data_IF_245768203956
#
_entry.id   IF_245768203956
#
_cell.length_a   1.000
_cell.length_b   1.000
_cell.length_c   1.000
_cell.angle_alpha   90.00
_cell.angle_beta   90.00
_cell.angle_gamma   90.00
#
_symmetry.space_group_name_H-M   'P 1'
#
loop_
_entity.id
_entity.type
_entity.pdbx_description
1 polymer ?
#
# COMPACT_ATOMS: atom_id res chain seq x y z
N UNK A 1 12.88 -1.08 -0.12
CA UNK A 1 11.84 -0.38 1.18
C UNK A 1 10.76 -0.94 1.12
N UNK A 2 9.39 -0.61 2.04
CA UNK A 2 8.55 -1.21 2.13
C UNK A 2 7.29 -0.30 1.69
N UNK A 3 6.04 -1.34 1.35
CA UNK A 3 4.89 -0.86 1.02
C UNK A 3 3.99 -0.42 2.65
N UNK A 4 2.91 0.68 2.49
CA UNK A 4 2.37 0.57 3.33
C UNK A 4 0.82 0.25 3.47
N UNK A 5 0.02 -0.21 4.46
CA UNK A 5 -1.57 -0.45 4.09
C UNK A 5 -1.99 1.12 4.03
N UNK A 6 -3.64 1.08 4.03
CA UNK A 6 -4.41 2.16 3.42
C UNK A 6 -4.73 2.78 5.34
N UNK A 7 -4.20 2.08 6.28
CA UNK A 7 -4.25 2.52 7.45
C UNK A 7 -2.99 3.24 8.36
N UNK A 8 -1.75 2.97 7.12
CA UNK A 8 -0.46 3.70 7.12
C UNK A 8 0.59 2.70 7.87
N UNK A 9 0.09 1.58 8.19
CA UNK A 9 1.21 0.53 8.69
C UNK A 9 1.83 -0.15 7.71
N UNK A 10 3.20 -0.27 7.82
CA UNK A 10 4.34 -0.80 7.31
C UNK A 10 4.11 -2.40 7.11
N UNK A 11 4.14 -2.98 5.75
CA UNK A 11 4.17 -4.42 5.74
C UNK A 11 5.20 -4.92 5.76
N UNK A 12 5.83 -5.91 6.60
CA UNK A 12 7.14 -6.35 6.89
C UNK A 12 7.38 -7.63 5.16
N UNK A 13 7.56 -6.57 4.42
CA UNK A 13 8.01 -7.24 3.23
C UNK A 13 8.82 -6.53 2.19
N UNK A 14 10.44 -6.31 1.88
CA UNK A 14 10.94 -5.39 1.16
C UNK A 14 10.83 -5.90 -0.05
N UNK A 15 11.10 -4.41 -0.56
CA UNK A 15 11.03 -4.44 -1.89
C UNK A 15 12.04 -3.49 -2.64
N UNK A 16 12.67 -3.49 -4.05
CA UNK A 16 13.17 -2.58 -4.81
C UNK A 16 12.73 -2.37 -5.69
N UNK A 17 12.36 -0.93 -6.43
CA UNK A 17 12.32 -0.37 -7.98
C UNK A 17 14.01 0.38 -7.99
N UNK A 18 13.95 -0.50 -9.30
CA UNK A 18 15.25 -0.55 -10.01
C UNK A 18 14.58 -0.29 -11.31
N UNK A 19 15.46 0.15 -12.55
CA UNK A 19 15.62 0.77 -14.18
C UNK A 19 15.06 -0.87 -14.66
N UNK A 20 14.17 -0.92 -15.65
CA UNK A 20 14.30 -2.19 -16.60
C UNK A 20 15.24 -1.88 -17.07
N UNK A 21 16.00 -3.66 -17.73
CA UNK A 21 17.38 -3.49 -18.66
C UNK A 21 16.73 -3.41 -19.42
N UNK A 22 17.51 -2.20 -20.48
CA UNK A 22 17.58 -1.88 -21.99
C UNK A 22 16.65 -1.36 -22.50
N UNK A 23 15.07 -1.08 -21.77
CA UNK A 23 14.32 -0.12 -21.93
C UNK A 23 13.44 0.62 -21.37
N UNK A 24 11.86 1.45 -21.48
CA UNK A 24 11.93 2.04 -20.47
C UNK A 24 11.08 1.33 -19.59
N UNK A 25 10.21 2.20 -18.48
CA UNK A 25 9.94 1.36 -17.27
C UNK A 25 10.92 1.10 -16.18
N UNK A 26 10.30 0.17 -15.44
CA UNK A 26 11.01 -0.02 -14.06
C UNK A 26 10.82 -1.73 -14.08
N UNK A 27 11.58 -2.06 -13.19
CA UNK A 27 11.25 -2.97 -12.30
C UNK A 27 11.42 -3.17 -10.77
N UNK A 28 10.02 -4.16 -10.53
CA UNK A 28 9.98 -4.48 -8.56
C UNK A 28 10.88 -5.63 -8.70
N UNK A 29 11.63 -5.75 -7.56
CA UNK A 29 12.04 -6.66 -7.08
C UNK A 29 11.82 -6.99 -5.84
N UNK A 30 10.83 -8.07 -5.92
CA UNK A 30 10.22 -8.47 -4.64
C UNK A 30 10.49 -9.20 -3.74
N UNK A 31 10.97 -8.92 -2.59
CA UNK A 31 12.20 -10.27 -1.52
C UNK A 31 11.04 -11.23 -1.58
N UNK A 32 11.90 -12.56 -1.39
CA UNK A 32 11.41 -14.16 -1.23
C UNK A 32 11.11 -13.53 0.74
N UNK A 33 10.00 -14.30 0.87
CA UNK A 33 9.83 -15.06 2.23
C UNK A 33 10.86 -15.91 2.72
N UNK A 34 10.76 -16.08 4.26
CA UNK A 34 11.89 -16.86 4.45
C UNK A 34 11.47 -17.05 6.26
N UNK A 35 11.86 -18.50 7.11
CA UNK A 35 11.41 -18.46 8.05
C UNK A 35 10.17 -19.09 8.91
N UNK A 36 10.33 -19.30 9.79
CA UNK A 36 8.65 -19.87 10.31
C UNK A 36 8.23 -18.81 10.89
N UNK A 37 7.32 -18.46 10.50
CA UNK A 37 6.64 -16.92 11.58
C UNK A 37 6.74 -17.26 12.66
N UNK A 38 7.05 -15.76 13.29
CA UNK A 38 6.97 -15.76 14.82
C UNK A 38 8.24 -16.30 15.20
N UNK A 39 9.11 -17.17 14.57
CA UNK A 39 10.46 -17.52 14.69
C UNK A 39 11.46 -15.60 14.62
N UNK A 40 12.90 -15.88 14.60
CA UNK A 40 13.70 -14.88 15.23
C UNK A 40 14.66 -14.98 13.30
N UNK A 41 14.10 -15.93 13.07
CA UNK A 41 14.63 -16.01 11.43
C UNK A 41 13.72 -15.66 10.45
N UNK A 42 12.28 -15.52 10.84
CA UNK A 42 11.35 -15.24 9.90
C UNK A 42 11.78 -14.02 9.27
N UNK A 43 11.48 -13.86 7.93
CA UNK A 43 12.04 -12.99 6.98
C UNK A 43 10.99 -13.08 6.15
N UNK A 44 10.41 -11.36 6.09
CA UNK A 44 9.02 -10.78 4.55
C UNK A 44 7.74 -12.03 5.00
N UNK A 45 7.48 -11.97 7.18
CA UNK A 45 6.37 -12.40 6.78
C UNK A 45 5.07 -12.18 6.16
N UNK A 46 4.86 -10.78 5.60
CA UNK A 46 3.56 -9.95 4.84
C UNK A 46 3.36 -9.82 3.87
N UNK A 47 4.82 -11.20 3.14
CA UNK A 47 4.65 -11.02 1.76
C UNK A 47 3.46 -11.06 1.01
N UNK A 48 2.79 -11.74 1.35
CA UNK A 48 1.34 -12.11 0.70
C UNK A 48 0.47 -11.06 1.00
N UNK A 49 0.18 -10.33 1.88
CA UNK A 49 -0.20 -8.73 1.77
C UNK A 49 0.07 -7.63 1.37
N UNK A 50 1.35 -7.79 0.99
CA UNK A 50 2.26 -6.63 0.65
C UNK A 50 2.20 -6.75 -0.90
N UNK A 51 1.97 -7.98 -1.23
CA UNK A 51 1.87 -8.23 -3.10
C UNK A 51 0.56 -8.35 -2.82
N UNK A 52 -0.66 -8.68 -2.84
CA UNK A 52 -1.42 -7.86 -2.92
C UNK A 52 -2.12 -6.44 -2.99
N UNK A 53 -1.09 -5.62 -2.00
CA UNK A 53 -1.17 -4.19 -2.11
C UNK A 53 -0.80 -3.44 -2.75
N UNK A 54 0.51 -4.42 -3.60
CA UNK A 54 1.63 -3.63 -4.87
C UNK A 54 0.46 -3.71 -6.09
N UNK A 55 -0.32 -5.33 -5.99
CA UNK A 55 -1.35 -5.42 -6.81
C UNK A 55 -2.09 -4.34 -7.21
N UNK A 56 -2.78 -3.91 -6.49
CA UNK A 56 -3.63 -2.82 -6.24
C UNK A 56 -3.22 -1.74 -6.56
N UNK A 57 -2.32 -1.46 -5.69
CA UNK A 57 -1.44 -0.23 -6.84
C UNK A 57 -0.82 0.15 -8.12
N UNK A 58 -0.85 -0.93 -8.81
CA UNK A 58 -0.75 -1.38 -10.35
C UNK A 58 -1.84 -1.13 -10.66
N UNK A 59 -3.31 -1.42 -10.28
CA UNK A 59 -4.36 -1.39 -10.79
C UNK A 59 -4.74 -0.08 -10.63
N UNK A 60 -5.08 0.77 -9.81
CA UNK A 60 -5.20 2.06 -9.89
C UNK A 60 -4.34 2.80 -10.56
N UNK A 61 -3.21 2.73 -11.04
CA UNK A 61 -1.98 3.49 -11.51
C UNK A 61 -2.19 2.66 -12.89
N UNK A 62 -3.14 2.10 -12.99
CA UNK A 62 -3.40 1.83 -14.58
C UNK A 62 -2.08 0.69 -15.34
N UNK A 63 -1.31 0.29 -14.03
CA UNK A 63 0.13 -0.56 -14.72
C UNK A 63 -0.19 -1.39 -15.14
N UNK A 64 0.85 -1.72 -16.30
CA UNK A 64 0.85 -3.09 -17.12
C UNK A 64 2.42 -3.60 -16.88
N UNK A 65 1.92 -5.11 -16.52
CA UNK A 65 3.38 -5.91 -16.34
C UNK A 65 3.77 -6.54 -17.41
N UNK A 66 4.65 -6.30 -17.56
CA UNK A 66 5.36 -6.83 -19.33
C UNK A 66 5.85 -8.51 -18.93
N UNK A 67 6.42 -8.69 -18.17
CA UNK A 67 6.90 -9.78 -17.33
C UNK A 67 7.36 -10.20 -16.15
N UNK A 68 6.65 -10.98 -15.56
CA UNK A 68 7.14 -12.13 -14.28
C UNK A 68 8.43 -12.97 -14.16
N UNK A 69 9.44 -12.98 -13.86
CA UNK A 69 10.11 -14.13 -13.92
C UNK A 69 10.54 -14.41 -12.18
N UNK A 70 10.88 -15.57 -11.62
CA UNK A 70 12.20 -15.70 -10.30
C UNK A 70 13.14 -14.87 -10.38
N UNK A 71 14.16 -14.62 -9.37
CA UNK A 71 15.43 -14.05 -9.31
C UNK A 71 15.69 -13.87 -8.01
N UNK A 72 15.22 -15.07 -7.77
CA UNK A 72 16.02 -16.09 -6.59
C UNK A 72 17.85 -16.45 -7.35
N UNK A 73 18.78 -16.51 -6.45
CA UNK A 73 20.15 -16.65 -6.32
C UNK A 73 20.39 -17.99 -6.93
N UNK A 74 19.77 -19.09 -6.09
CA UNK A 74 19.77 -20.42 -6.47
C UNK A 74 19.17 -20.81 -8.07
N UNK A 75 18.51 -19.63 -8.84
CA UNK A 75 18.13 -19.52 -10.24
C UNK A 75 18.85 -18.84 -11.17
N UNK A 76 19.48 -17.95 -10.57
CA UNK A 76 20.35 -17.26 -11.62
C UNK A 76 20.86 -17.65 -12.44
N UNK A 77 21.51 -18.97 -12.42
CA UNK A 77 22.36 -19.52 -13.41
C UNK A 77 21.68 -20.37 -14.66
N UNK A 78 20.14 -19.96 -14.65
CA UNK A 78 19.46 -20.83 -15.24
C UNK A 78 19.05 -19.42 -16.56
N UNK A 79 18.63 -19.73 -18.03
CA UNK A 79 17.81 -18.68 -18.61
C UNK A 79 17.37 -17.80 -17.84
N UNK A 80 16.65 -16.09 -18.90
CA UNK A 80 15.51 -15.58 -18.60
C UNK A 80 13.98 -16.18 -18.83
N UNK A 81 14.25 -16.97 -20.00
CA UNK A 81 13.36 -17.86 -20.27
C UNK A 81 12.43 -18.94 -19.34
N UNK A 82 13.86 -19.76 -18.66
CA UNK A 82 13.73 -20.93 -17.95
C UNK A 82 13.05 -20.03 -16.43
N UNK A 83 12.77 -18.94 -16.32
CA UNK A 83 12.66 -18.38 -15.07
C UNK A 83 11.47 -17.89 -15.32
N UNK A 84 10.67 -17.80 -16.29
CA UNK A 84 9.59 -16.74 -16.17
C UNK A 84 8.01 -17.42 -15.48
N UNK A 85 7.46 -16.71 -14.96
CA UNK A 85 6.11 -17.96 -14.61
C UNK A 85 6.00 -17.95 -16.15
N UNK A 86 4.67 -19.11 -15.89
CA UNK A 86 3.76 -19.30 -17.26
C UNK A 86 2.44 -18.87 -16.74
N UNK A 87 2.50 -17.25 -17.66
CA UNK A 87 1.21 -16.44 -17.60
C UNK A 87 1.15 -15.98 -18.78
N UNK A 88 -0.18 -15.27 -19.17
CA UNK A 88 -0.23 -14.70 -20.63
C UNK A 88 -0.12 -13.36 -20.07
N UNK A 89 1.05 -12.79 -20.96
CA UNK A 89 1.95 -11.41 -20.94
C UNK A 89 1.69 -10.64 -22.39
N UNK A 90 1.57 -9.30 -21.90
CA UNK A 90 1.23 -9.18 -20.76
C UNK A 90 0.31 -8.89 -19.50
N UNK A 91 0.38 -8.54 -18.36
CA UNK A 91 -0.66 -8.42 -17.56
C UNK A 91 -1.54 -7.07 -17.12
N UNK A 92 -2.58 -6.79 -18.15
CA UNK A 92 -3.21 -5.42 -17.80
C UNK A 92 -3.65 -5.59 -16.27
N UNK A 93 -2.98 -4.87 -15.21
CA UNK A 93 -3.64 -5.35 -14.02
C UNK A 93 -5.02 -5.04 -13.63
N UNK A 94 -5.30 -3.54 -14.31
CA UNK A 94 -6.84 -2.80 -14.12
C UNK A 94 -7.78 -3.46 -15.25
N UNK A 95 -7.54 -3.83 -15.46
CA UNK A 95 -8.87 -5.25 -16.44
C UNK A 95 -9.20 -6.55 -15.12
N UNK A 96 -8.41 -6.36 -14.09
CA UNK A 96 -8.59 -7.76 -13.87
C UNK A 96 -9.64 -7.32 -12.59
N UNK A 97 -10.41 -8.69 -12.58
CA UNK A 97 -11.69 -8.15 -11.53
C UNK A 97 -10.91 -8.22 -10.11
N UNK A 98 -10.13 -9.79 -9.92
CA UNK A 98 -9.81 -10.66 -8.35
C UNK A 98 -8.44 -10.02 -8.27
N UNK A 99 -8.05 -9.40 -7.75
CA UNK A 99 -6.48 -9.33 -7.37
C UNK A 99 -6.13 -10.40 -6.63
N UNK A 100 -6.93 -10.66 -5.43
CA UNK A 100 -6.77 -11.84 -4.53
C UNK A 100 -5.69 -13.28 -5.59
N UNK A 101 -6.72 -13.60 -6.75
CA UNK A 101 -6.78 -14.81 -7.72
C UNK A 101 -5.19 -14.56 -8.43
N UNK A 102 -5.48 -13.07 -9.17
CA UNK A 102 -3.96 -12.76 -9.45
C UNK A 102 -2.64 -13.10 -8.62
N UNK A 103 -2.72 -12.61 -7.37
CA UNK A 103 -1.70 -12.95 -6.46
C UNK A 103 -1.59 -14.49 -6.37
N UNK A 104 -2.59 -15.64 -6.15
CA UNK A 104 -2.26 -16.85 -5.96
C UNK A 104 -1.70 -17.37 -7.19
N UNK A 105 -2.43 -16.95 -8.30
CA UNK A 105 -1.81 -17.47 -9.51
C UNK A 105 -0.43 -16.90 -8.99
N UNK A 106 0.14 -15.77 -9.20
CA UNK A 106 1.33 -15.42 -9.18
C UNK A 106 2.39 -16.33 -8.73
N UNK A 107 2.07 -16.66 -7.14
CA UNK A 107 2.64 -17.31 -6.15
C UNK A 107 2.66 -18.94 -6.65
N UNK A 108 1.34 -19.51 -7.15
CA UNK A 108 1.25 -20.50 -7.54
C UNK A 108 1.95 -21.18 -8.56
N UNK A 109 2.01 -20.07 -9.66
CA UNK A 109 3.47 -20.60 -10.75
C UNK A 109 5.02 -20.21 -10.47
N UNK A 110 5.41 -19.48 -9.28
CA UNK A 110 6.45 -19.17 -8.90
C UNK A 110 7.39 -21.01 -8.22
N UNK A 111 6.07 -21.70 -8.06
CA UNK A 111 6.53 -23.28 -7.72
C UNK A 111 7.57 -23.97 -8.53
N UNK A 112 7.16 -24.33 -9.12
CA UNK A 112 8.14 -25.22 -10.23
C UNK A 112 9.56 -24.57 -10.79
N UNK A 113 9.35 -23.45 -10.68
CA UNK A 113 10.81 -22.55 -11.56
C UNK A 113 11.91 -22.80 -10.47
N UNK A 114 12.38 -23.90 -11.31
CA UNK A 114 14.57 -24.28 -11.02
C UNK A 114 14.01 -24.99 -9.29
N UNK A 115 12.55 -25.88 -9.90
CA UNK A 115 12.10 -26.86 -9.05
C UNK A 115 13.11 -28.48 -9.75
N UNK A 116 13.88 -29.83 -8.45
CA UNK A 116 14.61 -30.25 -9.15
C UNK A 116 13.47 -31.41 -9.58
N UNK A 117 13.88 -32.21 -11.07
CA UNK A 117 12.79 -32.96 -11.54
C UNK A 117 12.54 -33.91 -10.97
N UNK A 118 11.54 -34.69 -10.70
CA UNK A 118 10.76 -35.19 -9.81
C UNK A 118 10.39 -35.37 -8.60
N UNK A 119 10.22 -33.68 -8.30
CA UNK A 119 9.60 -32.88 -6.76
C UNK A 119 8.71 -33.07 -6.96
N UNK A 120 7.67 -33.04 -6.21
CA UNK A 120 6.44 -32.51 -6.02
C UNK A 120 6.27 -31.02 -5.33
N UNK A 121 5.28 -30.00 -5.09
CA UNK A 121 5.41 -28.80 -4.26
C UNK A 121 6.62 -27.84 -4.73
N UNK A 122 6.72 -26.96 -3.94
CA UNK A 122 7.77 -25.92 -4.24
C UNK A 122 6.95 -24.86 -3.11
N UNK A 123 8.19 -23.59 -3.01
CA UNK A 123 8.20 -22.66 -2.32
C UNK A 123 7.36 -21.50 -3.12
N UNK A 124 6.73 -21.03 -2.62
CA UNK A 124 5.51 -19.75 -3.65
C UNK A 124 5.89 -18.38 -3.49
N UNK A 125 7.12 -18.30 -2.30
CA UNK A 125 7.14 -16.96 -1.87
C UNK A 125 8.56 -16.61 -2.55
N UNK A 126 8.71 -16.83 -3.68
CA UNK A 126 10.26 -17.25 -3.51
C UNK A 126 10.42 -15.05 -3.80
N UNK A 127 11.93 -14.87 -4.62
CA UNK A 127 12.09 -13.46 -4.72
C UNK A 127 11.81 -13.33 -6.16
N UNK A 128 11.14 -12.83 -6.73
CA UNK A 128 10.26 -11.82 -8.37
C UNK A 128 10.96 -10.92 -8.50
N UNK A 129 10.58 -10.80 -10.00
CA UNK A 129 11.56 -9.59 -10.77
C UNK A 129 10.02 -9.36 -11.50
N UNK A 130 9.34 -8.37 -11.33
CA UNK A 130 8.41 -7.60 -11.89
C UNK A 130 8.70 -6.80 -13.18
N UNK A 131 8.57 -6.78 -14.50
CA UNK A 131 8.91 -5.64 -15.09
C UNK A 131 7.83 -4.79 -15.66
N UNK A 132 7.98 -3.57 -15.36
CA UNK A 132 6.41 -3.09 -15.57
C UNK A 132 6.58 -1.81 -16.65
N UNK A 133 6.10 -1.50 -17.39
CA UNK A 133 5.98 -0.79 -18.74
C UNK A 133 5.44 0.80 -18.07
N UNK A 134 6.07 1.82 -18.60
CA UNK A 134 5.57 2.90 -18.20
C UNK A 134 4.66 3.55 -18.22
N UNK A 135 3.69 3.77 -17.55
CA UNK A 135 2.76 4.61 -17.17
C UNK A 135 2.39 6.37 -17.18
N UNK A 136 1.33 6.48 -17.07
CA UNK A 136 1.31 8.29 -16.72
C UNK A 136 2.10 8.51 -15.35
N UNK A 137 1.73 7.38 -14.25
CA UNK A 137 1.35 7.75 -12.90
C UNK A 137 2.68 7.06 -12.41
N UNK A 138 3.57 6.35 -13.01
CA UNK A 138 4.95 5.42 -12.61
C UNK A 138 5.45 5.41 -14.03
N UNK A 139 6.39 6.82 -14.72
CA UNK A 139 6.86 6.81 -16.50
C UNK A 139 8.04 6.40 -16.08
N UNK A 140 8.96 6.42 -14.59
CA UNK A 140 10.18 6.19 -14.13
C UNK A 140 10.19 5.59 -12.55
N UNK A 141 11.43 4.92 -12.55
CA UNK A 141 11.45 4.33 -11.20
C UNK A 141 11.49 5.32 -10.42
N UNK A 142 11.88 6.44 -10.33
CA UNK A 142 11.72 7.63 -9.21
C UNK A 142 10.24 7.87 -8.82
N UNK A 143 9.13 8.20 -10.02
CA UNK A 143 7.96 8.46 -9.67
C UNK A 143 7.42 6.98 -9.04
N UNK A 144 7.90 5.78 -9.92
CA UNK A 144 6.96 4.51 -8.90
C UNK A 144 6.92 4.68 -7.59
N UNK A 145 9.23 4.71 -7.24
CA UNK A 145 9.02 4.23 -5.69
C UNK A 145 7.81 5.60 -4.85
N UNK A 146 7.82 6.88 -5.70
CA UNK A 146 6.40 8.11 -4.98
C UNK A 146 5.19 7.66 -4.94
N UNK A 147 4.84 6.64 -5.63
CA UNK A 147 3.46 6.36 -6.00
C UNK A 147 3.26 4.67 -4.90
N UNK A 148 4.28 3.82 -5.08
CA UNK A 148 4.23 3.12 -4.26
C UNK A 148 4.81 3.36 -2.69
N UNK A 149 5.50 4.35 -2.58
CA UNK A 149 5.08 4.88 -0.84
C UNK A 149 4.43 5.86 -0.25
N UNK A 150 3.19 5.53 -0.38
CA UNK A 150 2.24 6.64 0.27
C UNK A 150 3.01 7.46 1.29
N UNK A 151 3.53 8.46 1.45
CA UNK A 151 3.49 9.38 2.13
C UNK A 151 2.06 9.81 2.47
N UNK A 152 2.52 9.14 4.00
CA UNK A 152 1.33 9.33 4.49
C UNK A 152 0.60 10.48 4.48
N UNK A 153 -0.87 10.44 4.16
CA UNK A 153 -1.96 10.79 3.79
C UNK A 153 -1.81 12.31 4.60
N UNK A 154 -1.91 13.49 4.32
CA UNK A 154 -1.56 14.32 5.11
C UNK A 154 -1.89 14.58 6.52
N UNK A 155 -1.06 15.08 7.10
CA UNK A 155 -1.70 14.88 8.73
C UNK A 155 -2.56 15.68 8.86
N UNK A 156 -3.64 15.15 9.04
CA UNK A 156 -5.03 15.87 8.85
C UNK A 156 -4.61 17.13 9.97
N UNK A 157 -4.61 18.76 9.12
CA UNK A 157 -3.86 19.72 9.24
C UNK A 157 -5.07 19.86 10.72
N UNK A 158 -4.03 20.16 12.21
CA UNK A 158 -4.73 19.95 12.97
C UNK A 158 -4.85 21.45 13.27
N UNK A 159 -6.36 21.21 12.80
CA UNK A 159 -7.23 23.00 13.47
C UNK A 159 -7.51 22.75 14.54
N UNK A 160 -6.66 23.79 15.47
CA UNK A 160 -6.42 23.72 16.73
C UNK A 160 -8.29 24.37 16.76
N UNK A 161 -8.95 23.61 17.97
CA UNK A 161 -10.29 23.98 18.37
C UNK A 161 -10.01 25.23 18.67
N UNK A 162 -11.37 26.17 18.30
CA UNK A 162 -11.15 27.28 18.79
C UNK A 162 -11.25 27.45 20.57
N UNK A 163 -10.49 27.97 21.28
CA UNK A 163 -10.24 28.59 22.47
C UNK A 163 -11.37 28.66 22.85
N UNK A 164 -12.23 28.08 23.60
CA UNK A 164 -13.46 28.43 24.36
C UNK A 164 -13.48 29.61 24.89
N UNK A 165 -13.66 30.64 24.07
CA UNK A 165 -13.72 32.08 24.79
C UNK A 165 -14.35 32.12 26.40
N UNK A 166 -14.22 31.89 27.66
CA UNK A 166 -14.73 31.77 28.55
C UNK A 166 -14.86 33.41 28.87
N UNK A 167 -16.48 33.16 29.04
CA UNK A 167 -17.40 34.54 29.24
C UNK A 167 -16.70 35.54 30.16
N UNK A 168 -16.18 36.56 30.24
CA UNK A 168 -15.44 37.24 31.18
C UNK A 168 -15.90 38.10 32.89
N UNK A 169 -17.52 37.01 32.51
CA UNK A 169 -18.00 36.87 34.17
C UNK A 169 -17.16 35.44 34.93
N UNK A 170 -15.98 35.71 35.23
CA UNK A 170 -15.89 34.53 36.15
C UNK A 170 -14.89 35.76 37.42
N UNK A 171 -15.11 36.58 37.77
CA UNK A 171 -14.64 37.18 38.98
C UNK A 171 -14.82 36.51 39.86
N UNK A 172 -13.60 35.59 40.80
CA UNK A 172 -13.61 35.29 41.69
C UNK A 172 -13.74 35.49 42.88
N UNK A 173 -15.40 34.74 43.81
CA UNK A 173 -14.90 35.77 44.75
C UNK A 173 -14.28 34.57 45.94
N UNK A 174 -13.69 35.62 46.44
CA UNK A 174 -12.72 35.24 47.72
C UNK A 174 -12.95 34.42 49.10
N UNK A 175 -12.23 33.71 48.73
CA UNK A 175 -12.34 32.54 49.95
C UNK A 175 -12.86 30.93 49.85
N UNK A 176 -12.12 30.52 48.57
CA UNK A 176 -12.31 29.26 48.78
C UNK A 176 -10.56 28.76 49.08
N UNK A 177 -10.30 28.03 49.82
CA UNK A 177 -8.65 27.66 49.95
C UNK A 177 -9.10 25.87 49.10
N UNK A 178 -8.60 25.65 48.51
CA UNK A 178 -8.07 24.36 47.60
C UNK A 178 -7.38 23.39 48.53
N UNK A 179 -7.82 22.65 49.27
CA UNK A 179 -6.80 21.20 49.31
C UNK A 179 -5.88 20.78 48.19
N UNK A 180 -4.94 20.44 47.79
CA UNK A 180 -4.62 19.66 46.78
C UNK A 180 -5.01 18.69 46.87
N UNK A 181 -5.75 18.12 45.61
CA UNK A 181 -5.83 16.76 45.13
C UNK A 181 -5.06 16.31 44.08
N UNK A 182 -4.58 15.30 44.24
CA UNK A 182 -3.87 14.19 43.76
C UNK A 182 -3.89 14.60 41.70
N UNK A 183 -3.09 14.63 41.15
CA UNK A 183 -3.15 14.34 39.00
C UNK A 183 -4.03 13.84 38.96
N UNK A 184 -4.99 13.91 38.32
CA UNK A 184 -6.00 12.86 37.56
C UNK A 184 -5.17 12.98 36.26
N UNK A 185 -4.89 11.87 35.82
CA UNK A 185 -4.78 11.00 34.48
C UNK A 185 -6.02 11.67 33.61
N UNK A 186 -5.95 12.61 32.52
CA UNK A 186 -6.55 13.07 31.33
C UNK A 186 -6.50 11.63 30.35
N UNK A 187 -8.11 10.80 30.37
CA UNK A 187 -8.04 10.17 29.12
C UNK A 187 -8.65 10.96 28.33
N UNK A 188 -8.09 10.81 27.10
CA UNK A 188 -8.62 11.40 25.67
C UNK A 188 -9.69 10.91 24.92
N UNK A 189 -11.29 10.84 25.28
CA UNK A 189 -12.37 10.60 24.38
C UNK A 189 -12.47 10.66 23.11
N UNK A 190 -12.41 9.58 22.55
CA UNK A 190 -12.36 9.43 20.99
C UNK A 190 -13.98 9.97 20.51
N UNK A 191 -13.95 10.68 19.30
CA UNK A 191 -15.54 11.00 18.96
C UNK A 191 -15.10 10.46 17.58
N UNK A 192 -15.43 9.23 16.59
CA UNK A 192 -15.39 8.49 15.45
C UNK A 192 -16.73 9.90 14.45
N UNK A 193 -15.71 10.15 13.61
CA UNK A 193 -16.04 10.71 12.61
C UNK A 193 -16.38 9.98 11.17
N UNK A 194 -16.97 9.52 10.86
CA UNK A 194 -17.86 8.34 10.00
C UNK A 194 -17.84 9.31 8.69
N UNK A 195 -16.74 8.55 7.80
CA UNK A 195 -16.79 9.27 6.54
C UNK A 195 -17.73 9.48 5.92
N UNK A 196 -18.04 10.41 4.78
CA UNK A 196 -19.29 9.92 3.84
C UNK A 196 -18.47 9.45 2.51
N UNK A 197 -19.73 8.68 2.28
CA UNK A 197 -19.26 7.83 1.00
C UNK A 197 -18.83 9.08 -0.65
N UNK A 198 -18.10 8.23 -1.28
CA UNK A 198 -17.68 8.45 -2.75
C UNK A 198 -19.44 9.43 -3.11
N UNK A 199 -20.29 8.66 -3.24
CA UNK A 199 -21.54 9.10 -3.65
C UNK A 199 -22.23 10.31 -3.29
N UNK A 200 -21.78 10.63 -1.48
CA UNK A 200 -22.58 12.04 -0.98
C UNK A 200 -21.25 12.72 -1.03
N UNK A 201 -19.87 12.44 -1.62
CA UNK A 201 -18.94 13.55 -1.88
C UNK A 201 -19.29 14.42 -3.42
N UNK A 202 -19.62 13.19 -4.28
CA UNK A 202 -19.89 13.63 -5.69
C UNK A 202 -21.13 14.37 -5.63
N UNK A 203 -22.18 14.09 -4.79
CA UNK A 203 -23.43 15.47 -4.75
C UNK A 203 -23.23 16.53 -4.02
N UNK A 204 -22.39 16.84 -3.60
CA UNK A 204 -21.84 17.65 -2.72
C UNK A 204 -21.04 18.98 -3.90
N UNK A 205 -20.14 18.32 -4.38
CA UNK A 205 -19.65 18.49 -5.80
C UNK A 205 -20.60 19.36 -7.03
N UNK A 206 -21.50 18.29 -7.23
CA UNK A 206 -22.53 19.08 -8.15
C UNK A 206 -23.47 20.09 -7.71
N UNK A 207 -23.62 20.29 -6.31
CA UNK A 207 -24.48 21.04 -5.72
C UNK A 207 -23.54 22.42 -5.78
N UNK A 208 -22.57 22.80 -6.05
CA UNK A 208 -21.36 23.96 -5.92
C UNK A 208 -21.29 24.47 -7.08
N UNK A 209 -21.75 23.56 -8.23
CA UNK A 209 -21.65 23.86 -9.42
C UNK A 209 -22.90 24.68 -10.62
N UNK A 210 -23.86 24.06 -9.73
CA UNK A 210 -25.05 25.03 -10.21
C UNK A 210 -25.63 26.25 -9.89
N UNK A 211 -25.81 27.19 -11.30
CA UNK A 211 -26.31 29.06 -10.88
C UNK A 211 -27.52 29.04 -10.24
N UNK A 212 -27.65 29.52 -8.97
CA UNK A 212 -28.75 29.78 -8.32
C UNK A 212 -30.13 30.44 -9.21
N UNK A 213 -30.85 29.63 -9.19
CA UNK A 213 -32.25 29.53 -9.67
C UNK A 213 -32.97 30.94 -9.55
N UNK A 214 -32.92 31.92 -10.23
CA UNK A 214 -33.41 33.47 -10.07
C UNK A 214 -35.16 33.10 -10.37
N UNK A 215 -35.63 32.56 -9.39
CA UNK A 215 -36.82 32.73 -8.66
C UNK A 215 -37.81 34.22 -9.90
N UNK A 216 -38.30 34.79 -10.21
CA UNK A 216 -39.83 35.41 -10.66
C UNK A 216 -40.68 35.00 -9.72
#
# INVERSE_FOLDING_TARGET
MKLLNAAGHEFDAELFVVPRDGTEGFAIIFQSRGGKKGSPSARNPDYFPALEELLRRFKEAQAVIATIYVDSERVRHLSIQERVLEMDFPLRVHDLENLNELRREICRKQQPVGRRPGTSGGNSTKQIRLEVEPCSDMPNPEAAKKCLRPLMAEEPEFVPRPTPTLPDEYSPKEGFRVKPSEPLEEEPGYVVVKKLSLLQRLLLWICQWLPPSRKR
#
